data_IF_114657224036
#
_entry.id   IF_114657224036
#
_cell.length_a   1.000
_cell.length_b   1.000
_cell.length_c   1.000
_cell.angle_alpha   90.00
_cell.angle_beta   90.00
_cell.angle_gamma   90.00
#
_symmetry.space_group_name_H-M   'P 1'
#
loop_
_entity.id
_entity.type
_entity.pdbx_description
1 polymer ?
#
# COMPACT_ATOMS: atom_id res chain seq x y z
N UNK A 1 -16.56 -0.85 -8.21
CA UNK A 1 -15.97 -1.18 -6.84
C UNK A 1 -14.55 -1.28 -7.39
N UNK A 2 -13.70 -0.26 -6.47
CA UNK A 2 -12.16 -0.41 -6.36
C UNK A 2 -11.65 -0.76 -5.41
N UNK A 3 -10.77 -1.94 -5.37
CA UNK A 3 -10.58 -2.88 -4.62
C UNK A 3 -8.62 -2.97 -4.34
N UNK A 4 -7.99 -3.16 -3.38
CA UNK A 4 -6.88 -3.14 -3.10
C UNK A 4 -6.71 -4.76 -2.56
N UNK A 5 -5.70 -5.44 -3.62
CA UNK A 5 -4.77 -6.48 -3.29
C UNK A 5 -3.65 -6.33 -2.17
N UNK A 6 -3.92 -6.52 -0.90
CA UNK A 6 -2.70 -6.48 -0.13
C UNK A 6 -1.95 -8.20 0.32
N UNK A 7 -0.88 -8.24 -0.23
CA UNK A 7 -0.02 -9.30 0.20
C UNK A 7 1.05 -9.36 1.02
N UNK A 8 0.87 -9.71 1.99
CA UNK A 8 2.12 -9.72 2.85
C UNK A 8 2.95 -11.13 3.08
N UNK A 9 4.40 -10.64 2.47
CA UNK A 9 5.21 -11.91 2.39
C UNK A 9 6.23 -12.48 3.47
N UNK A 10 5.96 -12.26 4.19
CA UNK A 10 5.95 -12.45 5.88
C UNK A 10 5.13 -13.85 6.08
N UNK A 11 3.92 -13.27 5.99
CA UNK A 11 2.87 -14.18 6.51
C UNK A 11 2.57 -14.97 5.38
N UNK A 12 3.04 -14.90 4.21
CA UNK A 12 2.16 -15.27 2.84
C UNK A 12 0.52 -14.85 2.33
N UNK A 13 0.39 -14.10 3.38
CA UNK A 13 -1.07 -13.61 3.35
C UNK A 13 -1.66 -12.84 1.97
N UNK A 14 -2.59 -13.14 0.95
CA UNK A 14 -3.50 -12.26 0.66
C UNK A 14 -4.67 -11.64 0.81
N UNK A 15 -4.92 -10.22 0.92
CA UNK A 15 -6.54 -9.93 0.60
C UNK A 15 -6.81 -9.05 0.16
N UNK A 16 -8.76 -9.31 -0.37
CA UNK A 16 -8.71 -8.12 -1.50
C UNK A 16 -9.55 -7.13 -0.33
N UNK A 17 -9.50 -6.53 0.09
CA UNK A 17 -10.04 -5.16 0.39
C UNK A 17 -10.49 -3.68 0.16
N UNK A 18 -11.79 -3.26 0.07
CA UNK A 18 -12.07 -2.28 -0.45
C UNK A 18 -11.50 -0.67 -0.33
N UNK A 19 -11.26 -0.02 -1.53
CA UNK A 19 -10.61 1.03 -1.47
C UNK A 19 -11.04 1.93 0.06
N UNK A 20 -10.21 2.20 0.72
CA UNK A 20 -10.16 3.48 2.31
C UNK A 20 -10.80 4.88 1.06
N UNK A 21 -11.93 4.85 2.24
CA UNK A 21 -12.32 6.69 2.06
C UNK A 21 -11.33 7.52 1.12
N UNK A 22 -10.67 7.99 1.91
CA UNK A 22 -9.39 8.74 1.88
C UNK A 22 -8.81 8.30 0.19
N UNK A 23 -8.89 7.22 -0.33
CA UNK A 23 -8.20 7.17 -1.40
C UNK A 23 -9.25 7.03 -2.59
N UNK A 24 -10.54 6.95 -2.54
CA UNK A 24 -11.54 6.74 -3.37
C UNK A 24 -11.36 7.33 -4.91
N UNK A 25 -10.98 8.73 -4.22
CA UNK A 25 -10.86 9.46 -5.33
C UNK A 25 -9.46 9.44 -6.11
N UNK A 26 -8.60 8.68 -5.87
CA UNK A 26 -7.02 8.58 -6.10
C UNK A 26 -6.99 7.67 -7.47
N UNK A 27 -6.08 7.75 -7.86
CA UNK A 27 -5.53 6.86 -9.09
C UNK A 27 -4.17 6.98 -9.70
N UNK A 28 -3.69 6.09 -10.19
CA UNK A 28 -2.17 5.93 -10.59
C UNK A 28 -1.21 6.13 -9.78
N UNK A 29 -0.07 7.19 -10.32
CA UNK A 29 0.67 7.73 -9.23
C UNK A 29 0.30 8.52 -8.14
N UNK A 30 -0.86 9.29 -8.07
CA UNK A 30 -1.56 9.59 -6.70
C UNK A 30 -2.02 8.84 -5.83
N UNK A 31 -2.39 7.85 -6.05
CA UNK A 31 -2.67 6.72 -5.36
C UNK A 31 -1.54 6.41 -4.58
N UNK A 32 -1.00 5.49 -5.62
CA UNK A 32 0.28 5.16 -5.46
C UNK A 32 1.23 5.88 -3.91
N UNK A 33 2.05 7.18 -4.20
CA UNK A 33 2.48 8.04 -3.47
C UNK A 33 1.36 8.13 -2.53
N UNK A 34 0.57 8.13 -2.16
CA UNK A 34 -0.29 8.55 -1.25
C UNK A 34 -0.27 7.49 -0.06
N UNK A 35 -0.01 6.23 -0.66
CA UNK A 35 0.06 5.34 0.00
C UNK A 35 1.51 4.84 0.61
N UNK A 36 2.27 5.34 -0.24
CA UNK A 36 3.55 4.85 0.39
C UNK A 36 4.25 6.32 1.41
N UNK A 37 3.45 7.39 1.37
CA UNK A 37 3.76 8.74 2.51
C UNK A 37 2.35 7.97 3.76
N UNK A 38 1.44 7.25 3.58
CA UNK A 38 0.78 7.23 4.53
C UNK A 38 0.86 5.66 5.85
N UNK A 39 1.98 4.87 4.47
CA UNK A 39 2.29 3.55 5.35
C UNK A 39 3.54 2.84 5.35
N UNK A 40 4.88 3.95 4.97
CA UNK A 40 5.91 3.36 5.04
C UNK A 40 6.97 4.51 5.56
N UNK A 41 7.46 3.86 6.90
CA UNK A 41 8.40 4.63 7.21
C UNK A 41 9.26 5.25 6.45
N UNK A 42 9.63 6.89 6.61
CA UNK A 42 10.53 7.00 5.88
C UNK A 42 11.74 7.27 6.48
N UNK A 43 12.62 6.59 8.09
CA UNK A 43 13.58 5.89 7.73
C UNK A 43 13.93 4.61 7.62
N UNK A 44 13.02 4.27 6.72
CA UNK A 44 13.23 2.55 6.27
C UNK A 44 13.75 2.04 5.80
N UNK A 45 14.93 1.24 5.33
CA UNK A 45 15.73 0.68 4.84
C UNK A 45 15.00 -0.09 3.43
N UNK A 46 15.68 0.73 2.61
CA UNK A 46 14.99 1.03 1.09
C UNK A 46 14.80 -0.81 0.21
N UNK A 47 15.71 -1.73 0.77
CA UNK A 47 15.57 -2.67 0.41
C UNK A 47 14.84 -4.08 1.69
N UNK A 48 14.55 -3.06 2.67
CA UNK A 48 14.15 -4.26 4.23
C UNK A 48 13.14 -4.14 4.31
N UNK A 49 12.40 -5.41 5.02
CA UNK A 49 11.05 -5.35 4.98
C UNK A 49 9.84 -4.51 5.45
N UNK A 50 10.61 -3.34 5.63
CA UNK A 50 8.97 -2.10 6.10
C UNK A 50 8.82 -1.48 5.09
N UNK A 51 9.58 -1.61 4.04
CA UNK A 51 9.24 -1.15 2.81
C UNK A 51 8.08 -1.92 1.97
N UNK A 52 7.29 -0.96 0.99
CA UNK A 52 6.40 -1.67 0.43
C UNK A 52 6.52 -1.49 -1.38
N UNK A 53 5.59 -2.12 -2.18
CA UNK A 53 5.82 -1.80 -3.13
C UNK A 53 4.29 -1.70 -3.54
N UNK A 54 4.38 -0.92 -4.59
CA UNK A 54 2.70 -0.80 -4.90
C UNK A 54 2.53 -0.63 -6.29
#
# INVERSE_FOLDING_TARGET
MMKILRVDMTELTAEVQEVPEKYRSMGGRWLTDSIICDEVSPLCHPLGPNNKVV
#
